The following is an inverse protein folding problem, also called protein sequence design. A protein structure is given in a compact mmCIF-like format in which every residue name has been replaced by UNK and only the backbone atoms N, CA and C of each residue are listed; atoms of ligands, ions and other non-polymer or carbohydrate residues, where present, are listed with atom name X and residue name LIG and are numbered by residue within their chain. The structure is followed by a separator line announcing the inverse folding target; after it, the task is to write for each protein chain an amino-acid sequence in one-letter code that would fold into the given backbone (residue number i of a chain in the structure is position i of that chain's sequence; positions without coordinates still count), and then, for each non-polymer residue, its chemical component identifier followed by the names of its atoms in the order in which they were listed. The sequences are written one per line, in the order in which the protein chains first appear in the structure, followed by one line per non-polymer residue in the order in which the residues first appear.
data_IF_394926366156
#
_entry.id   IF_394926366156
#
_cell.length_a   1.000
_cell.length_b   1.000
_cell.length_c   1.000
_cell.angle_alpha   90.00
_cell.angle_beta   90.00
_cell.angle_gamma   90.00
#
_symmetry.space_group_name_H-M   'P 1'
#
loop_
_entity.id
_entity.type
_entity.pdbx_description
1 polymer ?
#
# COMPACT_ATOMS: atom_id res chain seq x y z
N UNK A 1 40.17 18.27 -43.60
CA UNK A 1 40.71 17.44 -42.46
C UNK A 1 39.20 17.01 -42.82
N UNK A 2 39.52 15.61 -43.73
CA UNK A 2 39.94 15.08 -44.69
C UNK A 2 40.27 13.72 -43.98
N UNK A 3 38.76 12.98 -44.78
CA UNK A 3 38.96 11.31 -44.80
C UNK A 3 39.24 10.48 -43.41
N UNK A 4 37.91 9.34 -43.42
CA UNK A 4 37.45 8.29 -43.65
C UNK A 4 38.49 7.37 -43.94
N UNK A 5 39.06 6.49 -43.01
CA UNK A 5 39.21 4.96 -43.85
C UNK A 5 39.87 4.14 -42.38
N UNK A 6 39.32 3.18 -41.74
CA UNK A 6 39.77 2.26 -41.14
C UNK A 6 39.81 0.94 -42.20
N UNK A 7 40.75 0.61 -42.90
CA UNK A 7 40.91 -0.63 -43.63
C UNK A 7 41.15 -1.81 -43.30
N UNK A 8 41.06 -2.83 -43.77
CA UNK A 8 40.20 -4.22 -42.71
C UNK A 8 41.18 -5.31 -43.22
N UNK A 9 40.89 -5.84 -42.48
CA UNK A 9 40.75 -7.55 -42.29
C UNK A 9 40.52 -8.43 -41.19
N UNK A 10 39.27 -8.91 -41.64
CA UNK A 10 38.52 -9.83 -42.88
C UNK A 10 39.61 -11.51 -41.88
N UNK A 11 38.47 -11.91 -41.31
CA UNK A 11 38.18 -13.68 -41.08
C UNK A 11 37.03 -13.73 -40.34
N UNK A 12 36.26 -14.56 -41.00
CA UNK A 12 35.47 -15.42 -40.20
C UNK A 12 35.09 -16.36 -41.21
N UNK A 13 35.40 -17.94 -40.53
CA UNK A 13 34.05 -18.60 -40.73
C UNK A 13 34.00 -19.20 -39.44
N UNK A 14 33.27 -19.64 -38.71
CA UNK A 14 32.25 -20.68 -38.32
C UNK A 14 32.98 -21.78 -37.73
N UNK A 15 32.75 -22.12 -36.49
CA UNK A 15 32.78 -23.05 -35.56
C UNK A 15 31.35 -23.23 -34.50
N UNK A 16 30.79 -23.49 -34.53
CA UNK A 16 29.18 -23.60 -33.13
C UNK A 16 29.88 -24.40 -32.19
N UNK A 17 29.90 -23.99 -30.47
CA UNK A 17 29.80 -24.36 -29.95
C UNK A 17 28.74 -23.59 -29.07
N UNK A 18 27.55 -24.65 -29.15
CA UNK A 18 26.83 -24.25 -27.97
C UNK A 18 26.49 -24.82 -26.85
N UNK A 19 27.30 -24.16 -26.20
CA UNK A 19 27.14 -25.08 -24.49
C UNK A 19 26.14 -24.45 -24.34
N UNK A 20 25.17 -25.08 -23.84
CA UNK A 20 23.54 -25.27 -23.28
C UNK A 20 23.81 -24.94 -22.27
N UNK A 21 23.02 -24.27 -20.90
CA UNK A 21 22.66 -24.39 -19.72
C UNK A 21 22.01 -25.50 -19.40
N UNK A 22 22.65 -27.19 -19.43
CA UNK A 22 21.46 -28.14 -18.58
C UNK A 22 22.16 -27.88 -17.57
N UNK A 23 21.50 -27.61 -16.61
CA UNK A 23 21.59 -27.62 -15.15
C UNK A 23 20.37 -28.46 -14.90
N UNK A 24 20.49 -30.04 -14.90
CA UNK A 24 19.60 -31.05 -15.01
C UNK A 24 18.90 -30.59 -13.76
N UNK A 25 17.72 -30.97 -13.92
CA UNK A 25 16.43 -31.26 -12.38
C UNK A 25 17.12 -32.88 -11.96
N UNK A 26 18.01 -33.22 -10.67
CA UNK A 26 18.42 -33.97 -9.98
C UNK A 26 16.67 -34.34 -9.21
N UNK A 27 16.95 -35.99 -9.47
CA UNK A 27 15.50 -36.69 -9.44
C UNK A 27 14.61 -36.89 -8.40
N UNK A 28 13.43 -36.77 -8.11
CA UNK A 28 12.94 -38.50 -7.78
C UNK A 28 11.45 -38.30 -7.16
N UNK A 29 11.00 -38.83 -8.76
CA UNK A 29 9.48 -39.08 -8.37
C UNK A 29 9.30 -40.23 -7.67
N UNK A 30 8.97 -40.36 -6.34
CA UNK A 30 8.24 -41.63 -5.64
C UNK A 30 7.26 -42.39 -6.38
N UNK A 31 7.11 -43.81 -6.59
CA UNK A 31 6.15 -44.74 -7.44
C UNK A 31 4.76 -44.43 -6.37
N UNK A 32 3.66 -43.85 -7.06
CA UNK A 32 2.33 -44.26 -6.07
C UNK A 32 1.95 -45.54 -6.45
N UNK A 33 1.38 -46.17 -5.06
CA UNK A 33 0.77 -46.97 -5.23
C UNK A 33 -0.96 -46.58 -5.39
N UNK A 34 -1.69 -46.92 -6.11
CA UNK A 34 -3.38 -46.32 -6.69
C UNK A 34 -4.30 -47.25 -5.35
N UNK A 35 -4.75 -46.15 -4.80
CA UNK A 35 -5.98 -46.19 -4.11
C UNK A 35 -6.86 -45.74 -3.95
N UNK A 36 -8.22 -45.73 -4.82
CA UNK A 36 -9.25 -44.60 -4.27
C UNK A 36 -10.20 -45.58 -3.15
N UNK A 37 -10.41 -45.79 -2.38
CA UNK A 37 -12.00 -45.59 -1.86
C UNK A 37 -12.54 -43.92 -1.27
N UNK A 38 -13.79 -43.87 -1.88
CA UNK A 38 -14.39 -42.64 -1.78
C UNK A 38 -14.52 -42.76 -0.27
N UNK A 39 -14.02 -41.36 1.19
CA UNK A 39 -15.03 -41.09 2.13
C UNK A 39 -14.98 -39.30 2.12
N UNK A 40 -16.12 -39.01 1.82
CA UNK A 40 -16.66 -38.23 2.40
C UNK A 40 -17.43 -39.02 3.30
N UNK A 41 -16.79 -38.10 4.59
CA UNK A 41 -18.41 -37.21 5.89
C UNK A 41 -17.61 -36.04 5.88
N UNK A 42 -18.98 -34.87 5.65
CA UNK A 42 -18.97 -33.81 6.23
C UNK A 42 -18.79 -33.50 7.48
N UNK A 43 -17.51 -32.85 7.58
CA UNK A 43 -17.71 -31.78 9.20
C UNK A 43 -16.55 -30.57 8.14
N UNK A 44 -17.35 -29.86 7.89
CA UNK A 44 -17.65 -28.39 8.64
C UNK A 44 -16.81 -28.12 9.85
N UNK A 45 -16.18 -27.57 10.25
CA UNK A 45 -15.33 -27.00 11.26
C UNK A 45 -14.24 -26.01 10.79
N UNK A 46 -14.54 -25.07 9.97
CA UNK A 46 -13.81 -23.97 9.85
C UNK A 46 -14.81 -22.81 10.00
N UNK A 47 -15.28 -22.67 11.44
CA UNK A 47 -16.87 -21.35 11.02
C UNK A 47 -15.75 -20.80 10.43
N UNK A 48 -16.38 -20.25 9.64
CA UNK A 48 -17.18 -18.37 9.45
C UNK A 48 -16.54 -17.63 10.35
N UNK A 49 -15.49 -16.90 10.74
CA UNK A 49 -15.15 -15.43 11.03
C UNK A 49 -13.74 -15.04 10.78
N UNK A 50 -13.95 -13.91 9.95
CA UNK A 50 -12.80 -12.79 10.21
C UNK A 50 -13.47 -11.62 8.56
N UNK A 51 -14.91 -11.80 8.64
CA UNK A 51 -15.54 -10.56 8.31
C UNK A 51 -16.92 -10.57 8.33
N UNK A 52 -17.27 -9.43 8.92
CA UNK A 52 -16.60 -7.91 9.37
C UNK A 52 -16.54 -8.41 11.44
N UNK A 53 -15.75 -7.70 12.32
CA UNK A 53 -16.79 -7.75 13.37
C UNK A 53 -17.30 -6.14 13.53
N UNK A 54 -18.27 -6.15 12.85
CA UNK A 54 -19.06 -4.90 13.21
C UNK A 54 -19.41 -5.27 14.12
N UNK A 55 -18.18 -4.66 15.56
CA UNK A 55 -18.96 -4.50 16.58
C UNK A 55 -19.85 -3.41 16.74
N UNK A 56 -20.91 -3.20 17.07
CA UNK A 56 -21.87 -3.12 16.74
C UNK A 56 -21.52 -1.58 16.89
N UNK A 57 -21.52 -0.65 15.91
CA UNK A 57 -21.08 0.25 15.80
C UNK A 57 -22.21 1.49 16.90
N UNK A 58 -22.30 1.22 17.68
CA UNK A 58 -22.91 2.37 18.75
C UNK A 58 -22.75 3.76 18.31
N UNK A 59 -24.32 3.94 17.62
CA UNK A 59 -24.39 4.95 16.30
C UNK A 59 -23.06 5.89 16.05
N UNK A 60 -22.30 5.94 15.72
CA UNK A 60 -20.96 6.30 15.79
C UNK A 60 -20.97 7.66 15.36
N UNK A 61 -20.78 8.29 16.50
CA UNK A 61 -21.62 10.05 16.59
C UNK A 61 -20.74 10.65 16.13
N UNK A 62 -20.98 11.31 15.12
CA UNK A 62 -20.13 11.89 13.79
C UNK A 62 -19.79 13.25 14.29
N UNK A 63 -18.52 13.50 14.13
CA UNK A 63 -17.73 14.73 14.10
C UNK A 63 -17.52 14.75 12.52
N UNK A 64 -17.52 16.44 12.71
CA UNK A 64 -17.06 17.15 11.56
C UNK A 64 -15.65 17.49 11.03
N UNK A 65 -14.99 16.73 10.70
CA UNK A 65 -13.45 17.50 10.30
C UNK A 65 -13.24 18.17 8.99
N UNK A 66 -12.45 18.92 9.04
CA UNK A 66 -12.09 20.18 8.16
C UNK A 66 -10.17 19.50 8.59
N UNK A 67 -9.71 19.48 6.92
CA UNK A 67 -8.48 19.47 6.87
C UNK A 67 -7.80 20.09 5.99
N UNK A 68 -6.90 20.96 6.05
CA UNK A 68 -6.04 21.65 5.28
C UNK A 68 -4.71 21.07 5.88
N UNK A 69 -3.74 21.71 4.78
CA UNK A 69 -2.60 21.41 4.78
C UNK A 69 -1.78 22.64 3.72
N UNK A 70 -0.65 23.23 4.51
CA UNK A 70 0.64 23.50 3.48
C UNK A 70 2.00 23.19 3.69
N UNK A 71 2.39 22.74 1.54
CA UNK A 71 1.52 22.52 0.79
C UNK A 71 0.44 21.91 0.47
N UNK A 72 -0.29 21.72 -0.64
CA UNK A 72 -1.23 20.34 -0.64
C UNK A 72 -0.65 19.44 -0.16
N UNK A 73 -1.25 18.13 0.03
CA UNK A 73 -0.70 17.13 1.01
C UNK A 73 -1.93 16.06 0.44
N UNK A 74 -1.99 14.57 0.24
CA UNK A 74 -2.62 13.88 0.60
C UNK A 74 -2.84 13.06 2.15
N UNK A 75 -3.93 13.12 2.12
CA UNK A 75 -4.68 12.76 3.46
C UNK A 75 -5.22 11.37 3.71
N UNK A 76 -4.60 10.23 5.11
CA UNK A 76 -5.33 9.23 5.32
C UNK A 76 -5.77 9.46 7.02
N UNK A 77 -6.85 8.67 7.26
CA UNK A 77 -7.36 8.90 7.85
C UNK A 77 -7.49 7.32 8.47
N UNK A 78 -6.90 6.76 9.36
CA UNK A 78 -7.12 5.65 9.88
C UNK A 78 -6.56 4.34 8.24
N UNK A 79 -7.75 3.76 8.01
CA UNK A 79 -7.49 2.72 6.86
C UNK A 79 -8.28 3.95 5.39
N UNK A 80 -9.00 5.06 5.35
CA UNK A 80 -9.57 5.31 4.71
C UNK A 80 -8.97 6.64 4.07
N UNK A 81 -8.19 6.73 2.66
CA UNK A 81 -7.69 8.03 1.83
C UNK A 81 -9.10 8.80 1.66
N UNK A 82 -8.72 10.05 2.59
CA UNK A 82 -9.82 11.00 2.58
C UNK A 82 -9.46 11.70 1.27
N UNK A 83 -8.76 11.89 0.54
CA UNK A 83 -8.07 12.25 -0.51
C UNK A 83 -6.92 13.57 -0.20
N UNK A 84 -7.06 14.41 -1.18
CA UNK A 84 -6.01 15.55 -1.33
C UNK A 84 -6.44 16.83 -0.10
N UNK A 85 -5.83 17.86 0.23
CA UNK A 85 -6.27 18.92 0.98
C UNK A 85 -5.76 19.77 -0.57
N UNK A 86 -7.29 20.75 0.06
CA UNK A 86 -8.26 21.14 1.83
C UNK A 86 -9.40 20.31 1.41
N UNK A 87 -8.94 19.73 2.11
CA UNK A 87 -10.98 18.65 2.93
C UNK A 87 -11.47 19.66 3.55
N UNK A 88 -13.10 20.30 3.19
CA UNK A 88 -13.28 21.58 3.88
C UNK A 88 -14.26 20.88 4.89
N UNK A 89 -15.24 19.52 4.81
CA UNK A 89 -15.85 18.98 5.67
C UNK A 89 -16.28 17.67 5.51
N UNK A 90 -15.55 17.01 6.34
CA UNK A 90 -15.94 15.02 5.96
C UNK A 90 -16.43 14.97 7.59
N UNK A 91 -17.98 13.95 7.40
CA UNK A 91 -17.95 13.45 8.67
C UNK A 91 -17.31 11.94 8.73
N UNK A 92 -16.83 12.27 9.81
CA UNK A 92 -15.85 10.69 10.47
C UNK A 92 -16.87 10.79 11.72
N UNK A 93 -16.54 9.35 12.30
CA UNK A 93 -17.15 8.62 13.46
C UNK A 93 -16.46 9.63 14.12
N UNK A 94 -16.75 9.66 15.29
CA UNK A 94 -15.97 10.62 17.04
C UNK A 94 -15.29 9.28 17.70
N UNK A 95 -14.28 9.33 17.93
CA UNK A 95 -13.35 8.51 18.45
C UNK A 95 -11.69 8.84 18.25
N UNK A 96 -10.53 8.62 18.38
CA UNK A 96 -9.39 8.42 18.37
C UNK A 96 -9.22 8.08 17.11
N UNK A 97 -8.76 9.15 16.03
CA UNK A 97 -8.23 8.98 14.64
C UNK A 97 -6.84 9.10 14.43
N UNK A 98 -6.46 8.69 13.88
CA UNK A 98 -4.69 8.71 13.47
C UNK A 98 -4.84 9.27 11.79
N UNK A 99 -3.97 10.12 11.80
CA UNK A 99 -4.15 10.83 10.61
C UNK A 99 -2.67 11.06 9.93
N UNK A 100 -2.63 10.43 8.56
CA UNK A 100 -0.91 10.70 7.76
C UNK A 100 -1.58 11.60 7.25
N UNK A 101 -0.54 12.65 6.58
CA UNK A 101 -0.01 13.09 5.83
C UNK A 101 0.91 12.87 5.00
N UNK A 102 0.76 13.11 4.09
CA UNK A 102 2.17 12.99 2.71
C UNK A 102 1.91 13.74 1.39
N UNK A 103 3.12 14.57 2.02
CA UNK A 103 3.34 15.87 0.91
C UNK A 103 4.26 15.47 -0.05
N UNK A 104 4.12 14.87 -1.46
CA UNK A 104 4.80 14.38 -2.61
C UNK A 104 5.87 15.61 -3.12
N UNK A 105 5.34 16.87 -2.72
CA UNK A 105 6.20 17.85 -3.33
C UNK A 105 7.49 18.07 -2.74
N UNK A 106 7.00 18.04 -1.39
CA UNK A 106 8.03 17.46 -0.69
C UNK A 106 8.70 16.80 -0.27
N UNK A 107 8.35 15.79 -0.05
CA UNK A 107 8.74 14.09 0.36
C UNK A 107 8.22 14.34 1.31
N UNK A 108 7.86 14.94 2.57
CA UNK A 108 7.16 15.30 3.75
C UNK A 108 6.51 14.38 4.15
N UNK A 109 6.03 13.43 5.40
CA UNK A 109 5.32 12.76 6.08
C UNK A 109 4.98 13.26 7.23
N UNK A 110 3.77 13.71 8.19
CA UNK A 110 3.76 13.50 8.98
C UNK A 110 2.24 13.14 9.72
N UNK A 111 2.22 12.37 10.64
CA UNK A 111 1.05 11.68 11.36
C UNK A 111 0.60 12.30 12.71
N UNK A 112 -0.69 12.45 13.19
CA UNK A 112 -1.01 12.98 14.01
C UNK A 112 -2.36 12.35 14.30
N UNK A 113 -2.05 11.65 15.66
CA UNK A 113 -3.45 10.82 16.48
C UNK A 113 -3.95 12.44 16.84
N UNK A 114 -5.71 12.05 16.58
CA UNK A 114 -6.56 13.55 16.93
C UNK A 114 -7.91 12.77 17.37
N UNK A 115 -8.22 12.88 18.90
CA UNK A 115 -9.24 12.60 19.19
C UNK A 115 -10.90 13.27 19.40
N UNK A 116 -11.44 12.89 18.13
CA UNK A 116 -12.69 13.25 17.91
C UNK A 116 -13.97 12.94 18.65
N UNK A 117 -14.79 14.62 19.19
CA UNK A 117 -15.73 14.55 20.24
C UNK A 117 -17.03 14.17 19.58
N UNK A 118 -17.97 13.32 19.96
CA UNK A 118 -19.16 13.24 19.12
C UNK A 118 -20.18 14.66 18.90
N UNK A 119 -20.25 15.22 17.75
CA UNK A 119 -21.00 16.28 17.54
C UNK A 119 -20.01 17.45 16.80
N UNK A 120 -18.91 17.17 17.73
CA UNK A 120 -17.66 18.47 17.70
C UNK A 120 -17.31 18.69 15.78
N UNK A 121 -16.71 20.05 15.74
CA UNK A 121 -15.90 20.06 14.73
C UNK A 121 -14.94 20.81 15.03
N UNK A 122 -13.99 19.96 14.09
CA UNK A 122 -12.33 20.10 14.37
C UNK A 122 -11.70 20.31 12.95
N UNK A 123 -11.33 20.81 13.16
CA UNK A 123 -10.19 21.90 12.00
C UNK A 123 -8.58 21.06 12.34
N UNK A 124 -8.12 20.56 11.21
CA UNK A 124 -6.37 20.50 11.14
C UNK A 124 -5.82 20.92 10.19
N UNK A 125 -5.09 21.87 10.72
CA UNK A 125 -3.66 22.39 9.62
C UNK A 125 -2.97 21.53 9.81
N UNK A 126 -2.07 20.83 9.00
CA UNK A 126 -1.03 20.68 8.70
C UNK A 126 0.00 21.64 7.75
N UNK A 127 1.42 21.79 9.07
CA UNK A 127 2.66 22.66 8.30
C UNK A 127 3.37 21.61 7.86
N UNK A 128 3.38 21.35 6.28
CA UNK A 128 4.54 20.60 5.92
C UNK A 128 5.70 21.27 5.36
N UNK A 129 5.74 22.37 5.65
CA UNK A 129 6.89 23.43 4.87
C UNK A 129 7.76 23.68 5.87
N UNK A 130 7.58 23.66 7.40
CA UNK A 130 8.30 23.41 8.79
C UNK A 130 9.04 22.26 8.41
N UNK A 131 10.06 22.39 9.56
CA UNK A 131 11.34 21.51 9.92
C UNK A 131 11.52 21.47 11.15
N UNK A 132 10.79 20.52 11.76
CA UNK A 132 10.15 19.35 11.24
C UNK A 132 8.64 19.72 11.97
N UNK A 133 7.80 18.81 10.16
CA UNK A 133 6.46 19.48 10.20
C UNK A 133 5.61 19.11 11.23
N UNK A 134 4.44 20.06 11.20
CA UNK A 134 3.87 20.42 12.12
C UNK A 134 2.28 20.06 11.86
N UNK A 135 1.53 19.91 13.28
CA UNK A 135 -0.04 19.70 12.90
C UNK A 135 -0.67 20.24 13.93
N UNK A 136 -1.56 21.42 13.26
CA UNK A 136 -2.18 22.48 14.69
C UNK A 136 -3.87 22.19 14.34
N UNK A 137 -3.96 21.68 15.82
CA UNK A 137 -5.68 21.85 16.15
C UNK A 137 -6.35 22.59 16.04
N UNK A 138 -6.88 23.28 15.23
CA UNK A 138 -8.42 24.86 15.77
C UNK A 138 -9.55 24.36 15.64
#
# INVERSE_FOLDING_TARGET
MGLREPEPVAETPAAAQSEAPSEGPEQSPEPQPPMVPTEAPTAMSSPTESEPEATMAAPAARASLRITATPWAEVRLDHRALGTTPVRRITVPAGTHRIRFECPPLGASVEHSVTLEPGADRALFADLQADPPRVTER
#
